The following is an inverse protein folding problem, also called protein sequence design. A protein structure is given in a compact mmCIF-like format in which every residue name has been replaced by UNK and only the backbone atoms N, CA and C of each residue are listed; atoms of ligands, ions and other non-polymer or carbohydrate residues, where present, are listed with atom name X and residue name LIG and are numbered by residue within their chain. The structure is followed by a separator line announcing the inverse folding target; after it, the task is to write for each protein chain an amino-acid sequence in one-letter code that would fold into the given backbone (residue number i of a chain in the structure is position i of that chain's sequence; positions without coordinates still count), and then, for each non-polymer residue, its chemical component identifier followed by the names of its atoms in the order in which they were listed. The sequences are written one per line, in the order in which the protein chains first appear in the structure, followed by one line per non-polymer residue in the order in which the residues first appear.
data_IF_605253633098
#
_entry.id   IF_605253633098
#
_cell.length_a   1.000
_cell.length_b   1.000
_cell.length_c   1.000
_cell.angle_alpha   90.00
_cell.angle_beta   90.00
_cell.angle_gamma   90.00
#
_symmetry.space_group_name_H-M   'P 1'
#
loop_
_entity.id
_entity.type
_entity.pdbx_description
1 polymer ?
#
# COMPACT_ATOMS: atom_id res chain seq x y z
N UNK A 1 25.04 9.09 -18.76
CA UNK A 1 24.43 9.75 -17.39
C UNK A 1 22.51 9.18 -17.52
N UNK A 2 22.49 8.46 -16.66
CA UNK A 2 21.06 8.48 -16.37
C UNK A 2 20.20 9.50 -17.22
N UNK A 3 19.31 9.88 -16.86
CA UNK A 3 18.53 11.28 -16.70
C UNK A 3 17.89 11.17 -15.80
N UNK A 4 18.16 12.51 -14.66
CA UNK A 4 17.94 12.67 -13.55
C UNK A 4 16.41 12.35 -13.23
N UNK A 5 14.89 12.69 -14.18
CA UNK A 5 13.70 12.50 -13.95
C UNK A 5 13.73 11.52 -13.66
N UNK A 6 14.53 10.04 -14.27
CA UNK A 6 14.10 8.94 -13.89
C UNK A 6 14.92 8.01 -12.74
N UNK A 7 15.97 8.94 -12.58
CA UNK A 7 16.31 8.36 -10.89
C UNK A 7 15.37 8.65 -9.88
N UNK A 8 14.83 9.99 -9.99
CA UNK A 8 13.52 11.01 -9.21
C UNK A 8 12.24 9.69 -8.79
N UNK A 9 11.85 9.24 -10.26
CA UNK A 9 10.69 8.66 -9.70
C UNK A 9 11.30 7.58 -9.33
N UNK A 10 12.11 6.66 -9.90
CA UNK A 10 12.11 4.98 -8.80
C UNK A 10 12.30 5.86 -7.35
N UNK A 11 13.07 6.80 -7.10
CA UNK A 11 13.30 6.84 -5.55
C UNK A 11 12.23 7.31 -4.82
N UNK A 12 10.94 8.03 -5.57
CA UNK A 12 9.17 8.63 -5.75
C UNK A 12 8.77 7.44 -4.91
N UNK A 13 9.06 6.25 -5.87
CA UNK A 13 8.08 5.14 -6.01
C UNK A 13 8.38 4.31 -4.83
N UNK A 14 9.81 3.68 -4.81
CA UNK A 14 10.41 3.03 -3.73
C UNK A 14 9.83 3.67 -1.97
N UNK A 15 9.89 4.78 -1.94
CA UNK A 15 9.56 6.18 -1.42
C UNK A 15 7.73 5.57 -0.46
N UNK A 16 7.14 5.69 -1.80
CA UNK A 16 5.34 5.84 -1.54
C UNK A 16 5.24 4.23 -1.39
N UNK A 17 6.02 2.80 -1.71
CA UNK A 17 6.14 1.52 -1.29
C UNK A 17 5.95 1.39 0.07
N UNK A 18 7.39 2.04 0.58
CA UNK A 18 7.43 1.93 1.98
C UNK A 18 6.29 2.24 3.03
N UNK A 19 5.67 3.79 2.37
CA UNK A 19 4.56 4.14 2.95
C UNK A 19 3.49 3.29 2.95
N UNK A 20 3.20 2.90 1.79
CA UNK A 20 1.62 1.41 2.04
C UNK A 20 2.06 0.64 3.05
N UNK A 21 3.23 0.12 2.78
CA UNK A 21 3.68 -1.49 3.86
C UNK A 21 3.86 -0.61 5.07
N UNK A 22 3.73 0.59 5.96
CA UNK A 22 3.80 1.48 6.79
C UNK A 22 2.52 1.65 7.60
N UNK A 23 1.65 1.61 6.41
CA UNK A 23 0.25 2.25 6.55
C UNK A 23 -0.87 1.05 6.62
N UNK A 24 -0.69 -0.38 5.98
CA UNK A 24 -0.88 -1.24 6.64
C UNK A 24 -0.48 -2.23 7.71
N UNK A 25 0.58 -2.29 8.13
CA UNK A 25 1.36 -2.38 9.57
C UNK A 25 0.50 -1.67 10.70
N UNK A 26 -0.02 -0.30 10.33
CA UNK A 26 -0.57 0.71 11.20
C UNK A 26 -2.20 0.03 11.31
N UNK A 27 -2.43 -0.44 10.02
CA UNK A 27 -3.98 -1.00 9.58
C UNK A 27 -4.39 -1.87 10.77
N UNK A 28 -3.00 -3.14 10.71
CA UNK A 28 -3.41 -4.04 11.03
C UNK A 28 -3.60 -3.84 12.76
N UNK A 29 -2.12 -3.05 13.36
CA UNK A 29 -2.14 -2.31 14.58
C UNK A 29 -4.02 -2.40 15.15
N UNK A 30 -4.30 -0.92 14.51
CA UNK A 30 -5.37 -0.81 14.78
C UNK A 30 -6.37 -1.45 14.82
N UNK A 31 -6.88 -2.20 14.13
CA UNK A 31 -7.47 -3.47 14.22
C UNK A 31 -7.44 -4.45 15.21
N UNK A 32 -6.60 -4.71 15.62
CA UNK A 32 -6.36 -5.57 17.24
C UNK A 32 -6.59 -4.95 18.30
N UNK A 33 -6.36 -3.53 18.19
CA UNK A 33 -6.34 -2.49 18.93
C UNK A 33 -8.02 -2.42 19.56
N UNK A 34 -8.77 -2.24 18.11
CA UNK A 34 -10.24 -2.04 18.79
C UNK A 34 -11.05 -3.58 19.20
N UNK A 35 -10.25 -4.78 18.13
CA UNK A 35 -10.98 -5.81 18.83
C UNK A 35 -10.61 -6.19 19.90
N UNK A 36 -9.48 -5.54 21.01
CA UNK A 36 -8.97 -5.91 21.74
C UNK A 36 -10.15 -4.84 23.01
N UNK A 37 -10.21 -3.64 22.39
CA UNK A 37 -10.86 -2.63 23.23
C UNK A 37 -12.77 -3.00 23.26
N UNK A 38 -12.66 -3.74 22.57
CA UNK A 38 -14.55 -4.15 21.97
C UNK A 38 -14.55 -5.08 22.85
N UNK A 39 -13.64 -6.13 23.18
CA UNK A 39 -13.85 -7.36 23.39
C UNK A 39 -13.88 -7.51 25.50
N UNK A 40 -13.02 -6.65 25.81
CA UNK A 40 -12.99 -6.18 27.25
C UNK A 40 -14.34 -4.88 27.44
N UNK A 41 -14.50 -4.55 27.01
CA UNK A 41 -15.87 -3.32 27.17
C UNK A 41 -17.58 -4.58 26.82
N UNK A 42 -17.45 -5.76 26.30
CA UNK A 42 -18.64 -6.28 25.72
C UNK A 42 -18.33 -7.69 27.06
N UNK A 43 -17.58 -7.71 27.97
CA UNK A 43 -17.76 -8.77 28.94
C UNK A 43 -18.43 -7.78 30.03
N UNK A 44 -18.32 -6.64 30.82
CA UNK A 44 -18.82 -6.12 31.54
C UNK A 44 -19.96 -4.96 30.90
N UNK A 45 -20.47 -5.12 29.38
CA UNK A 45 -21.06 -3.52 28.69
C UNK A 45 -22.52 -4.50 28.05
N UNK A 46 -23.71 -4.82 28.80
CA UNK A 46 -24.82 -5.22 28.45
C UNK A 46 -26.11 -4.28 27.76
N UNK A 47 -27.40 -5.17 27.28
CA UNK A 47 -28.41 -4.48 27.35
C UNK A 47 -28.38 -3.69 25.76
N UNK A 48 -29.46 -2.88 25.43
CA UNK A 48 -29.72 -2.58 23.93
C UNK A 48 -28.79 -1.56 23.16
N UNK A 49 -28.04 -0.54 24.19
CA UNK A 49 -27.07 0.50 24.22
C UNK A 49 -25.93 -0.24 23.18
N UNK A 50 -25.79 -1.64 24.27
CA UNK A 50 -24.43 -2.69 24.04
C UNK A 50 -24.34 -3.43 22.53
N UNK A 51 -25.53 -3.55 22.44
CA UNK A 51 -26.09 -4.46 21.17
C UNK A 51 -25.72 -3.65 19.67
N UNK A 52 -25.93 -2.31 19.91
CA UNK A 52 -26.59 -0.92 18.70
C UNK A 52 -24.76 -0.69 18.86
N UNK A 53 -24.18 -0.68 19.77
CA UNK A 53 -22.73 -0.41 19.22
C UNK A 53 -21.61 -1.63 19.21
N UNK A 54 -22.29 -2.75 19.51
CA UNK A 54 -21.59 -4.03 18.88
C UNK A 54 -21.62 -4.05 16.87
N UNK A 55 -22.94 -3.80 16.84
CA UNK A 55 -23.47 -3.45 15.05
C UNK A 55 -22.22 -2.33 14.69
N UNK A 56 -22.16 -1.17 15.05
CA UNK A 56 -21.65 -0.24 14.63
C UNK A 56 -19.95 -0.37 14.77
N UNK A 57 -19.55 -1.05 15.55
CA UNK A 57 -18.15 -1.40 15.44
C UNK A 57 -18.22 -2.38 14.34
N UNK A 58 -18.94 -3.24 14.22
CA UNK A 58 -18.88 -4.36 13.00
C UNK A 58 -18.77 -4.47 11.86
N UNK A 59 -19.54 -2.84 11.40
CA UNK A 59 -19.91 -2.20 10.39
C UNK A 59 -18.85 -0.65 9.93
N UNK A 60 -18.51 -1.05 11.17
CA UNK A 60 -16.99 0.18 11.13
C UNK A 60 -16.09 -0.69 10.63
N UNK A 61 -15.65 -2.00 11.06
CA UNK A 61 -14.36 -3.37 10.67
C UNK A 61 -14.62 -3.71 9.14
N UNK A 62 -15.62 -3.73 8.77
CA UNK A 62 -16.19 -3.94 7.46
C UNK A 62 -15.66 -3.03 6.45
N UNK A 63 -16.29 -1.89 6.71
CA UNK A 63 -15.55 -0.60 5.99
C UNK A 63 -14.13 -0.33 5.86
N UNK A 64 -13.20 -0.40 7.18
CA UNK A 64 -12.04 -0.78 7.30
C UNK A 64 -11.26 -1.35 6.68
N UNK A 65 -12.20 -2.71 6.27
CA UNK A 65 -11.35 -3.95 5.25
C UNK A 65 -11.43 -3.58 3.98
N UNK A 66 -12.34 -3.35 3.39
CA UNK A 66 -12.16 -2.38 2.61
C UNK A 66 -11.65 -1.13 2.19
N UNK A 67 -10.98 -0.23 3.01
CA UNK A 67 -9.80 0.36 2.90
C UNK A 67 -8.53 -0.19 3.22
N UNK A 68 -8.29 -1.03 3.90
CA UNK A 68 -7.18 -1.90 3.24
C UNK A 68 -6.97 -2.62 2.07
N UNK A 69 -7.79 -3.69 1.48
CA UNK A 69 -7.76 -3.77 0.22
C UNK A 69 -7.83 -3.00 -0.68
N UNK A 70 -8.33 -2.08 -0.76
CA UNK A 70 -7.72 -0.38 -1.81
C UNK A 70 -6.47 -0.09 -1.73
N UNK A 71 -5.85 -0.47 -0.82
CA UNK A 71 -4.32 0.16 -0.14
C UNK A 71 -3.79 -1.43 -0.68
N UNK A 72 -3.92 -2.03 -0.65
CA UNK A 72 -2.87 -3.47 -0.90
C UNK A 72 -3.42 -3.72 -2.63
N UNK A 73 -4.16 -3.39 -3.57
CA UNK A 73 -4.33 -3.04 -5.00
C UNK A 73 -3.77 -2.01 -5.57
N UNK A 74 -3.38 -0.77 -4.65
CA UNK A 74 -2.38 0.72 -4.73
C UNK A 74 -1.17 0.29 -4.71
N UNK A 75 -0.99 -0.64 -3.89
CA UNK A 75 0.32 -1.09 -3.90
C UNK A 75 0.91 -2.06 -4.77
N UNK A 76 0.07 -3.23 -5.27
CA UNK A 76 0.24 -3.84 -5.90
C UNK A 76 0.74 -3.60 -7.74
N UNK A 77 -0.30 -2.46 -7.75
CA UNK A 77 0.17 -1.70 -8.95
C UNK A 77 1.00 -0.61 -9.19
N UNK A 78 1.88 -0.09 -7.73
CA UNK A 78 2.86 0.71 -8.09
C UNK A 78 4.17 -0.29 -7.75
N UNK A 79 4.35 -1.47 -7.60
CA UNK A 79 5.33 -2.56 -7.77
C UNK A 79 5.01 -2.74 -9.20
N UNK A 80 4.32 -3.27 -9.63
CA UNK A 80 3.92 -3.44 -11.03
C UNK A 80 4.72 -2.31 -12.16
N UNK A 81 4.22 -0.81 -12.00
CA UNK A 81 4.64 0.14 -12.49
C UNK A 81 5.78 0.60 -12.14
N UNK A 82 6.40 0.14 -11.10
CA UNK A 82 8.17 -0.20 -10.76
C UNK A 82 8.63 -0.61 -11.68
N UNK A 83 8.38 -1.62 -12.02
CA UNK A 83 9.37 -3.29 -12.73
C UNK A 83 9.03 -3.07 -14.05
N UNK A 84 7.60 -1.97 -14.79
CA UNK A 84 7.80 -2.03 -16.16
C UNK A 84 8.82 -0.77 -16.40
N UNK A 85 8.75 0.05 -15.60
CA UNK A 85 9.44 1.17 -15.99
C UNK A 85 11.33 1.08 -15.64
N UNK A 86 11.50 0.26 -14.93
CA UNK A 86 12.69 -0.45 -15.02
C UNK A 86 13.19 -0.97 -16.20
N UNK A 87 12.37 -2.01 -16.45
CA UNK A 87 11.94 -2.53 -17.99
C UNK A 87 12.26 -1.93 -19.25
N UNK A 88 11.01 -0.79 -19.24
CA UNK A 88 11.07 -0.13 -20.66
C UNK A 88 12.86 0.69 -20.32
N UNK A 89 13.13 1.35 -19.30
CA UNK A 89 14.32 1.67 -19.64
C UNK A 89 15.91 0.98 -19.59
N UNK A 90 15.71 -0.21 -19.00
CA UNK A 90 16.84 -1.43 -19.52
C UNK A 90 16.70 -1.16 -21.04
N UNK A 91 15.45 -1.53 -21.75
CA UNK A 91 15.73 -2.08 -22.85
C UNK A 91 15.73 -0.25 -23.81
N UNK A 92 15.39 0.71 -23.35
CA UNK A 92 16.03 1.96 -23.70
C UNK A 92 17.44 2.17 -24.02
N UNK A 93 17.94 1.31 -23.01
CA UNK A 93 19.33 1.65 -22.85
C UNK A 93 20.02 1.04 -23.38
N UNK A 94 19.58 -0.44 -23.58
CA UNK A 94 19.78 -1.49 -24.82
C UNK A 94 20.15 -0.88 -26.10
N UNK A 95 18.89 -0.81 -26.35
CA UNK A 95 18.76 0.01 -27.77
C UNK A 95 19.41 1.23 -28.00
N UNK A 96 19.86 1.95 -27.35
CA UNK A 96 20.47 3.06 -27.47
C UNK A 96 22.06 3.33 -27.34
N UNK A 97 22.69 1.48 -26.92
CA UNK A 97 23.79 1.27 -27.03
C UNK A 97 23.96 0.71 -28.51
N UNK A 98 22.96 0.07 -28.94
CA UNK A 98 23.29 -1.17 -30.66
C UNK A 98 23.32 0.31 -31.61
N UNK A 99 22.84 1.32 -31.43
CA UNK A 99 23.07 2.80 -32.70
C UNK A 99 23.88 3.09 -32.40
N UNK A 100 24.60 3.43 -31.07
CA UNK A 100 26.00 4.24 -30.73
C UNK A 100 27.11 3.29 -31.15
N UNK A 101 27.06 2.12 -31.03
CA UNK A 101 27.87 1.06 -31.90
C UNK A 101 28.42 1.07 -33.07
N UNK A 102 27.28 1.59 -34.09
CA UNK A 102 27.38 1.92 -35.04
C UNK A 102 27.90 2.69 -36.31
N UNK A 103 28.57 3.68 -35.41
CA UNK A 103 29.08 5.05 -35.91
C UNK A 103 30.88 5.19 -35.83
N UNK A 104 31.51 3.89 -35.18
CA UNK A 104 32.91 4.00 -35.29
C UNK A 104 33.32 3.10 -36.65
#
# INVERSE_FOLDING_TARGET
MPDPSLISDETSTVAMIKAFDLCQDECVNIQNTIESAASMLFVQWGGVAAARYRDAIANWQNGFNKVRQGLDLLNESMVVYANTTTTVEDNAVMIGSTWAQGLT
#
